data_IF_875103370195
#
_entry.id   IF_875103370195
#
_cell.length_a   1.000
_cell.length_b   1.000
_cell.length_c   1.000
_cell.angle_alpha   90.00
_cell.angle_beta   90.00
_cell.angle_gamma   90.00
#
_symmetry.space_group_name_H-M   'P 1'
#
loop_
_entity.id
_entity.type
_entity.pdbx_description
1 polymer ?
#
# COMPACT_ATOMS: atom_id res chain seq x y z
N UNK A 1 -40.13 -22.40 29.82
CA UNK A 1 -40.50 -21.23 29.93
C UNK A 1 -38.68 -20.30 29.94
N UNK A 2 -38.42 -20.29 31.23
CA UNK A 2 -37.19 -19.54 31.53
C UNK A 2 -36.01 -19.33 29.43
N UNK A 3 -35.99 -21.03 29.11
CA UNK A 3 -34.84 -20.95 28.28
C UNK A 3 -35.28 -19.96 26.54
N UNK A 4 -36.51 -20.21 26.70
CA UNK A 4 -37.14 -18.91 25.70
C UNK A 4 -36.79 -17.63 25.63
N UNK A 5 -36.45 -16.73 27.00
CA UNK A 5 -35.99 -15.61 27.25
C UNK A 5 -35.13 -15.05 26.92
N UNK A 6 -33.79 -16.00 27.29
CA UNK A 6 -32.23 -16.12 26.34
C UNK A 6 -32.22 -15.86 25.43
N UNK A 7 -32.82 -16.99 24.20
CA UNK A 7 -32.45 -16.79 23.22
C UNK A 7 -33.57 -15.25 22.16
N UNK A 8 -34.50 -14.98 22.93
CA UNK A 8 -35.32 -13.76 22.62
C UNK A 8 -34.29 -12.50 22.65
N UNK A 9 -33.70 -12.42 23.85
CA UNK A 9 -32.87 -11.50 23.93
C UNK A 9 -31.60 -11.69 22.95
N UNK A 10 -31.33 -12.35 23.04
CA UNK A 10 -29.64 -12.57 22.04
C UNK A 10 -30.08 -12.32 20.34
N UNK A 11 -31.43 -12.56 20.46
CA UNK A 11 -31.88 -12.75 18.70
C UNK A 11 -32.25 -10.77 18.56
N UNK A 12 -32.68 -10.19 19.56
CA UNK A 12 -33.14 -8.80 19.35
C UNK A 12 -31.85 -8.03 19.61
N UNK A 13 -31.18 -8.37 20.44
CA UNK A 13 -29.67 -7.96 20.38
C UNK A 13 -28.70 -7.94 19.02
N UNK A 14 -28.61 -9.15 19.08
CA UNK A 14 -27.90 -9.28 17.26
C UNK A 14 -28.75 -8.51 16.45
N UNK A 15 -30.01 -8.56 16.16
CA UNK A 15 -30.71 -7.78 15.13
C UNK A 15 -30.32 -6.33 15.37
N UNK A 16 -29.93 -6.27 16.72
CA UNK A 16 -29.97 -4.27 16.79
C UNK A 16 -28.66 -3.97 16.18
N UNK A 17 -27.62 -4.91 16.73
CA UNK A 17 -26.10 -4.83 16.57
C UNK A 17 -26.02 -4.48 14.96
N UNK A 18 -26.67 -5.29 13.97
CA UNK A 18 -26.82 -5.65 12.53
C UNK A 18 -27.19 -4.25 12.18
N UNK A 19 -27.89 -3.67 12.53
CA UNK A 19 -28.81 -2.62 12.12
C UNK A 19 -28.05 -1.33 12.71
N UNK A 20 -27.48 -1.56 13.79
CA UNK A 20 -27.10 0.25 14.74
C UNK A 20 -25.98 0.02 13.44
N UNK A 21 -24.35 -0.93 13.54
CA UNK A 21 -23.71 -0.56 13.16
C UNK A 21 -23.49 -0.15 11.78
N UNK A 22 -24.20 -0.92 10.87
CA UNK A 22 -24.31 0.19 9.56
C UNK A 22 -24.38 1.23 9.69
N UNK A 23 -26.02 2.03 10.30
CA UNK A 23 -26.36 3.09 10.30
C UNK A 23 -25.27 3.69 10.85
N UNK A 24 -24.60 3.64 11.48
CA UNK A 24 -23.51 4.37 12.90
C UNK A 24 -22.53 4.65 11.65
N UNK A 25 -21.63 3.80 10.99
CA UNK A 25 -20.90 3.49 9.78
C UNK A 25 -21.44 4.92 8.81
N UNK A 26 -23.01 4.40 8.70
CA UNK A 26 -23.04 6.12 7.14
C UNK A 26 -22.62 7.37 7.75
N UNK A 27 -23.66 7.31 9.00
CA UNK A 27 -23.12 8.90 9.85
C UNK A 27 -21.61 9.49 9.92
N UNK A 28 -20.90 8.25 10.04
CA UNK A 28 -19.15 8.84 9.83
C UNK A 28 -18.84 9.13 8.55
N UNK A 29 -19.05 10.69 8.58
CA UNK A 29 -18.20 11.13 6.79
C UNK A 29 -16.91 11.23 7.64
N UNK A 30 -16.04 10.17 6.64
CA UNK A 30 -14.66 10.43 6.31
C UNK A 30 -13.66 9.07 6.07
N UNK A 31 -14.52 8.06 6.56
CA UNK A 31 -13.75 6.17 6.39
C UNK A 31 -14.29 5.79 5.18
N UNK A 32 -13.84 5.91 4.34
CA UNK A 32 -14.20 4.80 3.45
C UNK A 32 -15.57 3.58 3.23
N UNK A 33 -16.44 4.21 2.85
CA UNK A 33 -17.43 3.46 3.03
C UNK A 33 -17.17 1.97 2.23
N UNK A 34 -17.23 0.87 2.93
CA UNK A 34 -17.07 -0.19 2.71
C UNK A 34 -17.50 -0.07 0.98
N UNK A 35 -15.88 -0.42 0.09
CA UNK A 35 -16.10 0.18 -0.96
C UNK A 35 -15.20 -1.23 -1.57
N UNK A 36 -15.35 -2.24 -3.09
CA UNK A 36 -14.60 -3.20 -3.36
C UNK A 36 -13.56 -2.15 -4.04
N UNK A 37 -12.68 -1.23 -3.85
CA UNK A 37 -11.92 -0.64 -5.01
C UNK A 37 -11.00 -2.13 -5.36
N UNK A 38 -11.55 -2.02 -7.12
CA UNK A 38 -11.08 -2.83 -7.97
C UNK A 38 -9.86 -1.75 -8.69
N UNK A 39 -8.41 -2.14 -8.45
CA UNK A 39 -7.36 -1.20 -8.90
C UNK A 39 -6.55 -2.02 -9.93
N UNK A 40 -7.01 -1.57 -11.30
CA UNK A 40 -6.71 -2.14 -12.89
C UNK A 40 -4.95 -2.31 -12.70
N UNK A 41 -4.37 -3.04 -12.45
CA UNK A 41 -3.02 -3.39 -12.70
C UNK A 41 -2.39 -2.54 -14.38
N UNK A 42 -2.08 -1.76 -14.25
CA UNK A 42 -1.01 -1.22 -15.14
C UNK A 42 0.27 -1.63 -15.60
N UNK A 43 0.11 -2.52 -16.80
CA UNK A 43 1.37 -3.02 -16.86
C UNK A 43 2.73 -2.21 -17.48
N UNK A 44 2.75 -1.01 -16.79
CA UNK A 44 4.13 -0.21 -17.05
C UNK A 44 5.22 -0.81 -16.05
N UNK A 45 5.91 -1.55 -15.98
CA UNK A 45 6.73 -2.05 -15.39
C UNK A 45 8.10 -0.40 -14.85
N UNK A 46 7.89 -0.34 -13.98
CA UNK A 46 8.59 0.73 -13.73
C UNK A 46 9.81 0.24 -13.33
N UNK A 47 10.81 0.71 -13.86
CA UNK A 47 12.15 0.02 -13.13
C UNK A 47 12.93 1.08 -12.58
N UNK A 48 13.14 0.55 -11.43
CA UNK A 48 13.97 1.45 -10.40
C UNK A 48 15.47 1.24 -10.81
N UNK A 49 16.07 2.33 -10.64
CA UNK A 49 17.56 2.51 -10.76
C UNK A 49 18.17 3.16 -9.36
N UNK A 50 18.92 2.72 -8.61
CA UNK A 50 19.82 3.12 -7.27
C UNK A 50 21.29 3.35 -7.74
N UNK A 51 21.29 5.38 -7.26
CA UNK A 51 22.38 5.55 -8.34
C UNK A 51 23.00 5.65 -6.40
N UNK A 52 24.33 5.21 -6.89
CA UNK A 52 25.42 5.45 -4.78
C UNK A 52 26.17 6.92 -4.96
N UNK A 53 26.58 7.19 -3.58
CA UNK A 53 27.63 7.97 -3.84
C UNK A 53 29.01 7.72 -4.43
N UNK A 54 28.96 6.66 -5.02
CA UNK A 54 30.87 6.23 -5.70
C UNK A 54 30.39 6.58 -7.42
N UNK A 55 28.84 6.87 -7.56
CA UNK A 55 28.52 7.46 -8.95
C UNK A 55 28.02 5.58 -9.75
N UNK A 56 28.30 4.81 -8.68
CA UNK A 56 27.57 3.66 -9.63
C UNK A 56 26.27 3.47 -9.22
N UNK A 57 25.87 2.89 -10.59
CA UNK A 57 24.03 2.68 -11.06
C UNK A 57 24.14 0.96 -10.64
N UNK A 58 22.69 0.81 -9.40
CA UNK A 58 22.41 -0.71 -9.79
C UNK A 58 20.87 -0.53 -10.21
N UNK A 59 20.73 -1.22 -10.94
CA UNK A 59 19.03 -1.74 -11.04
C UNK A 59 18.45 -2.83 -10.23
N UNK A 60 17.12 -2.18 -10.10
CA UNK A 60 16.21 -3.46 -8.89
C UNK A 60 16.92 -4.90 -8.94
N UNK A 61 17.25 -5.91 -10.10
CA UNK A 61 17.38 -6.78 -10.38
C UNK A 61 19.07 -7.09 -10.00
N UNK A 62 19.71 -6.04 -10.55
CA UNK A 62 21.10 -6.39 -9.22
C UNK A 62 21.15 -6.51 -8.17
N UNK A 63 20.40 -5.28 -7.73
CA UNK A 63 20.24 -5.38 -6.15
C UNK A 63 19.56 -6.50 -5.70
N UNK A 64 18.78 -7.22 -6.19
CA UNK A 64 18.28 -7.63 -5.47
C UNK A 64 18.88 -9.46 -5.48
N UNK A 65 19.70 -9.83 -6.46
CA UNK A 65 21.16 -10.59 -6.37
C UNK A 65 21.89 -10.41 -5.14
N UNK A 66 22.57 -9.16 -5.02
CA UNK A 66 23.29 -8.97 -3.60
C UNK A 66 22.71 -9.39 -2.71
N UNK A 67 21.55 -8.24 -2.10
CA UNK A 67 20.69 -8.26 -1.48
C UNK A 67 19.31 -8.20 -1.80
N UNK A 68 19.07 -9.45 -0.79
CA UNK A 68 17.52 -9.62 -1.33
C UNK A 68 16.55 -8.32 -0.53
N UNK A 69 16.40 -7.04 -1.85
CA UNK A 69 15.27 -6.04 -1.10
C UNK A 69 14.14 -6.56 -1.98
N UNK A 70 12.99 -6.74 -0.66
CA UNK A 70 11.55 -6.99 -1.53
C UNK A 70 11.07 -5.59 -1.88
N UNK A 71 10.85 -5.04 -2.67
CA UNK A 71 9.79 -3.95 -3.26
C UNK A 71 8.71 -4.67 -3.66
N UNK A 72 7.82 -4.00 -2.84
CA UNK A 72 6.32 -4.46 -2.65
C UNK A 72 6.11 -3.36 -4.22
N UNK A 73 6.06 -3.35 -5.54
CA UNK A 73 5.09 -2.68 -6.40
C UNK A 73 3.95 -3.25 -6.32
N UNK A 74 3.17 -2.18 -5.52
CA UNK A 74 1.64 -1.92 -5.50
C UNK A 74 1.30 -1.28 -6.27
N UNK A 75 -0.12 -1.39 -7.45
CA UNK A 75 -0.68 -0.40 -8.37
C UNK A 75 -1.06 1.35 -7.70
N UNK A 76 -0.26 1.32 -6.62
CA UNK A 76 -0.18 3.17 -6.27
C UNK A 76 0.75 3.80 -6.90
N UNK A 77 0.35 5.17 -7.31
CA UNK A 77 0.95 6.11 -7.85
C UNK A 77 2.70 5.93 -7.43
N UNK A 78 3.52 6.01 -8.18
CA UNK A 78 4.37 4.82 -7.55
C UNK A 78 5.61 6.46 -7.80
N UNK A 79 4.99 7.45 -8.14
CA UNK A 79 6.00 8.84 -8.13
C UNK A 79 5.76 9.65 -6.27
N UNK A 80 4.49 9.15 -5.74
CA UNK A 80 4.27 9.63 -4.61
C UNK A 80 4.80 8.46 -3.38
N UNK A 81 5.03 7.14 -3.16
CA UNK A 81 5.40 6.21 -2.51
C UNK A 81 6.95 5.77 -3.40
N UNK A 82 7.52 6.53 -3.53
CA UNK A 82 9.01 5.97 -3.33
C UNK A 82 8.88 4.87 -2.22
N UNK A 83 9.90 3.85 -2.76
CA UNK A 83 10.35 3.14 -1.64
C UNK A 83 11.47 3.65 -0.10
N UNK A 84 10.94 3.77 1.16
CA UNK A 84 12.32 4.73 1.69
C UNK A 84 12.95 3.75 2.35
N UNK A 85 12.87 2.62 1.94
CA UNK A 85 13.98 1.48 2.16
C UNK A 85 14.99 1.56 1.32
N UNK A 86 14.64 2.03 -0.03
CA UNK A 86 16.01 1.94 -1.39
C UNK A 86 17.11 3.38 -0.58
N UNK A 87 16.26 4.36 -0.04
CA UNK A 87 16.98 5.37 0.44
C UNK A 87 18.19 5.14 1.69
N UNK A 88 17.69 4.24 2.64
CA UNK A 88 18.33 4.07 3.59
C UNK A 88 18.92 2.52 3.45
N UNK A 89 19.66 2.17 2.10
CA UNK A 89 21.25 1.30 1.55
C UNK A 89 21.85 2.54 2.23
N UNK A 90 22.93 1.70 2.09
CA UNK A 90 24.27 2.50 2.68
C UNK A 90 25.22 2.82 1.62
N UNK A 91 25.48 3.90 1.30
CA UNK A 91 25.65 4.67 0.13
C UNK A 91 24.97 4.95 -0.93
N UNK A 92 23.87 5.33 -0.75
CA UNK A 92 22.81 5.26 -1.54
C UNK A 92 22.99 7.31 -2.10
N UNK A 93 22.93 7.76 -3.04
CA UNK A 93 22.49 9.16 -3.08
C UNK A 93 20.99 9.53 -3.50
N UNK A 94 20.92 8.71 -4.84
CA UNK A 94 19.55 9.19 -5.57
C UNK A 94 18.78 7.69 -5.76
N UNK A 95 17.57 8.14 -6.39
CA UNK A 95 17.22 6.60 -7.06
C UNK A 95 16.63 7.30 -7.69
N UNK A 96 16.28 6.33 -9.35
CA UNK A 96 15.87 6.60 -10.38
C UNK A 96 14.78 6.08 -10.89
N UNK A 97 13.40 6.56 -10.97
CA UNK A 97 12.50 5.75 -11.59
C UNK A 97 12.13 6.15 -12.87
N UNK A 98 11.96 5.15 -13.69
CA UNK A 98 12.19 4.80 -15.26
C UNK A 98 10.45 4.30 -15.43
N UNK A 99 9.66 5.54 -15.93
CA UNK A 99 8.29 4.54 -16.42
C UNK A 99 8.05 5.35 -17.84
N UNK A 100 8.56 4.14 -18.78
CA UNK A 100 8.32 4.12 -20.21
C UNK A 100 8.80 4.93 -20.72
N UNK A 101 8.38 6.53 -20.72
CA UNK A 101 9.24 7.61 -21.37
C UNK A 101 9.31 8.86 -20.44
N UNK A 102 9.49 8.46 -19.09
CA UNK A 102 9.63 9.59 -17.91
C UNK A 102 10.40 9.04 -16.98
N UNK A 103 11.54 10.04 -16.94
CA UNK A 103 12.72 9.43 -16.01
C UNK A 103 12.25 10.52 -14.98
N UNK A 104 12.08 10.16 -13.75
CA UNK A 104 12.66 10.99 -12.16
C UNK A 104 13.17 10.72 -11.59
N UNK A 105 14.62 11.64 -11.12
CA UNK A 105 15.38 11.54 -9.92
C UNK A 105 14.74 12.07 -8.41
N UNK A 106 14.99 10.90 -7.87
CA UNK A 106 14.37 11.68 -6.58
C UNK A 106 15.94 11.50 -5.62
N UNK A 107 16.18 12.28 -4.69
CA UNK A 107 17.31 13.13 -3.97
C UNK A 107 16.81 12.30 -2.70
N UNK A 108 17.96 11.08 -2.58
CA UNK A 108 17.88 11.03 -0.78
C UNK A 108 18.88 11.94 -0.10
N UNK A 109 17.61 12.30 1.12
CA UNK A 109 18.05 13.48 1.92
C UNK A 109 19.19 12.57 3.51
#
# INVERSE_FOLDING_TARGET
>A
MKQHIGAIIFAVAYLTIQVAVPIWGLRISGQSRFSWKMFVRNEDISNFVVVYKDGSCRSLDELNKATPVAVIINPVDEAKFIPPHLCRLKGVSSVIIRQSTVERLYPCG
#
